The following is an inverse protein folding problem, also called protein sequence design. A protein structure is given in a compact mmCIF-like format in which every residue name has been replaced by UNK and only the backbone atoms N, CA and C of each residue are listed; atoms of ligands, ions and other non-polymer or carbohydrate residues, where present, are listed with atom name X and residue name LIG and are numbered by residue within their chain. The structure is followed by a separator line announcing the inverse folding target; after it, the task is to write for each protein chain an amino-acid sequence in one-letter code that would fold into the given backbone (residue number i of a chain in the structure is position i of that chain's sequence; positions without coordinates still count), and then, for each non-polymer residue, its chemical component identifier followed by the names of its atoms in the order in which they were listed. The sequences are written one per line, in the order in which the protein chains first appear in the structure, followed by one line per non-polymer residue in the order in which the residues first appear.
data_IF_272324486491
#
_entry.id   IF_272324486491
#
_cell.length_a   1.000
_cell.length_b   1.000
_cell.length_c   1.000
_cell.angle_alpha   90.00
_cell.angle_beta   90.00
_cell.angle_gamma   90.00
#
_symmetry.space_group_name_H-M   'P 1'
#
loop_
_entity.id
_entity.type
_entity.pdbx_description
1 polymer ?
#
# COMPACT_ATOMS: atom_id res chain seq x y z
N UNK A 1 -27.30 20.85 -11.94
CA UNK A 1 -26.29 20.05 -12.34
C UNK A 1 -27.26 18.59 -11.27
N UNK A 2 -27.38 17.23 -11.58
CA UNK A 2 -27.98 16.25 -10.54
C UNK A 2 -26.81 15.98 -9.84
N UNK A 3 -27.00 16.00 -8.30
CA UNK A 3 -25.77 15.40 -7.62
C UNK A 3 -26.82 13.56 -7.31
N UNK A 4 -25.69 12.84 -7.48
CA UNK A 4 -25.93 11.58 -7.79
C UNK A 4 -25.53 11.04 -6.32
N UNK A 5 -26.12 10.02 -5.64
CA UNK A 5 -25.72 9.40 -4.26
C UNK A 5 -26.82 8.55 -3.81
N UNK A 6 -25.99 7.24 -3.11
CA UNK A 6 -26.83 6.64 -2.64
C UNK A 6 -27.58 6.58 -1.63
N UNK A 7 -28.41 6.62 -1.16
CA UNK A 7 -29.37 5.90 0.22
C UNK A 7 -29.16 5.46 0.97
N UNK A 8 -28.45 4.47 0.54
CA UNK A 8 -28.14 2.88 1.93
C UNK A 8 -27.14 3.42 2.58
N UNK A 9 -26.04 4.24 2.68
CA UNK A 9 -25.09 5.10 3.33
C UNK A 9 -24.88 6.38 3.57
N UNK A 10 -25.60 7.03 2.92
CA UNK A 10 -25.44 8.36 2.84
C UNK A 10 -25.99 9.05 4.31
N UNK A 11 -25.40 9.46 4.84
CA UNK A 11 -25.53 10.48 6.13
C UNK A 11 -25.80 9.37 7.27
N UNK A 12 -25.59 8.03 6.91
CA UNK A 12 -24.98 7.02 8.31
C UNK A 12 -24.46 7.36 9.60
N UNK A 13 -24.74 7.47 10.54
CA UNK A 13 -24.70 8.29 12.01
C UNK A 13 -23.27 7.58 12.21
N UNK A 14 -22.73 6.32 11.77
CA UNK A 14 -21.59 5.87 12.39
C UNK A 14 -20.20 6.15 11.38
N UNK A 15 -20.65 6.31 10.07
CA UNK A 15 -19.62 6.65 9.11
C UNK A 15 -19.37 8.10 9.69
N UNK A 16 -20.62 9.73 10.00
CA UNK A 16 -20.57 10.46 10.06
C UNK A 16 -19.84 10.79 11.68
N UNK A 17 -19.95 10.53 11.95
CA UNK A 17 -19.29 10.43 13.97
C UNK A 17 -18.04 9.56 13.30
N UNK A 18 -17.53 8.40 12.40
CA UNK A 18 -15.69 8.28 12.43
C UNK A 18 -15.00 9.24 11.51
N UNK A 19 -16.11 9.94 10.46
CA UNK A 19 -15.98 11.16 9.77
C UNK A 19 -15.08 12.51 10.63
N UNK A 20 -16.02 12.65 11.48
CA UNK A 20 -15.75 13.97 12.33
C UNK A 20 -14.50 13.50 12.96
N UNK A 21 -14.62 12.52 13.77
CA UNK A 21 -13.36 12.03 14.83
C UNK A 21 -11.80 11.92 13.91
N UNK A 22 -11.95 11.71 12.51
CA UNK A 22 -11.27 11.63 11.74
C UNK A 22 -10.44 13.43 11.33
N UNK A 23 -11.29 14.18 11.35
CA UNK A 23 -11.23 15.63 11.10
C UNK A 23 -10.21 16.34 12.40
N UNK A 24 -10.92 15.84 13.47
CA UNK A 24 -10.09 16.10 14.54
C UNK A 24 -9.04 15.71 14.99
N UNK A 25 -8.64 14.48 14.75
CA UNK A 25 -7.72 14.22 14.51
C UNK A 25 -6.54 15.27 13.21
N UNK A 26 -6.87 15.45 12.21
CA UNK A 26 -6.36 16.39 11.03
C UNK A 26 -6.06 17.61 12.03
N UNK A 27 -6.72 18.58 13.31
CA UNK A 27 -6.99 19.51 13.62
C UNK A 27 -5.91 19.24 14.76
N UNK A 28 -5.79 18.41 15.61
CA UNK A 28 -4.69 17.76 16.99
C UNK A 28 -3.30 17.38 16.78
N UNK A 29 -3.82 16.88 15.83
CA UNK A 29 -2.04 15.80 15.60
C UNK A 29 -1.04 16.18 13.84
N UNK A 30 0.22 16.05 14.01
CA UNK A 30 1.00 16.07 13.12
C UNK A 30 0.67 15.39 11.58
N UNK A 31 -0.47 15.07 11.88
CA UNK A 31 -0.53 14.05 10.30
C UNK A 31 0.01 14.46 9.14
N UNK A 32 0.23 15.50 8.80
CA UNK A 32 1.50 16.15 7.06
C UNK A 32 2.70 15.35 7.59
N UNK A 33 2.80 15.48 9.04
CA UNK A 33 4.49 15.38 8.75
C UNK A 33 5.00 13.91 9.22
N UNK A 34 3.61 13.19 10.17
CA UNK A 34 3.28 11.22 9.58
C UNK A 34 3.33 11.40 8.52
N UNK A 35 2.96 11.37 7.04
CA UNK A 35 2.60 11.50 5.81
C UNK A 35 4.09 11.66 5.07
N UNK A 36 4.56 12.78 5.39
CA UNK A 36 5.58 13.21 4.66
C UNK A 36 6.82 12.02 5.27
N UNK A 37 6.82 11.88 6.63
CA UNK A 37 7.93 11.08 7.06
C UNK A 37 7.97 9.41 6.73
N UNK A 38 6.05 9.26 5.96
CA UNK A 38 6.15 7.51 5.70
C UNK A 38 6.45 7.73 4.26
N UNK A 39 5.95 8.95 3.28
CA UNK A 39 6.31 8.87 2.02
C UNK A 39 8.27 9.33 1.84
N UNK A 40 8.94 9.38 2.82
CA UNK A 40 10.54 9.23 2.51
C UNK A 40 10.64 7.92 2.64
N UNK A 41 10.09 7.43 3.84
CA UNK A 41 10.55 6.01 3.88
C UNK A 41 10.50 5.00 2.64
N UNK A 42 9.26 5.34 2.25
CA UNK A 42 8.91 4.68 0.54
C UNK A 42 9.53 5.33 -0.31
N UNK A 43 10.51 6.04 -0.21
CA UNK A 43 11.19 6.61 -1.42
C UNK A 43 12.48 5.78 -1.39
N UNK A 44 13.22 5.49 -0.45
CA UNK A 44 13.60 4.86 0.09
C UNK A 44 13.88 3.25 -0.06
N UNK A 45 12.66 3.05 -0.48
CA UNK A 45 11.99 0.88 -0.47
C UNK A 45 11.94 0.91 -2.26
N UNK A 46 11.50 2.31 -2.71
CA UNK A 46 11.52 2.52 -4.44
C UNK A 46 12.77 2.50 -5.14
N UNK A 47 13.66 3.13 -4.39
CA UNK A 47 14.87 3.30 -5.08
C UNK A 47 15.81 1.46 -5.19
N UNK A 48 15.61 0.89 -4.06
CA UNK A 48 15.63 -0.42 -3.70
C UNK A 48 14.81 -1.77 -4.73
N UNK A 49 13.86 -1.21 -4.81
CA UNK A 49 12.63 -2.10 -5.71
C UNK A 49 13.62 -1.80 -6.96
N UNK A 50 13.39 -0.64 -7.77
CA UNK A 50 14.12 -0.47 -9.10
C UNK A 50 15.23 -0.80 -9.19
N UNK A 51 16.02 -0.92 -8.31
CA UNK A 51 17.43 -1.70 -8.43
C UNK A 51 17.13 -3.58 -8.77
N UNK A 52 15.83 -3.92 -8.01
CA UNK A 52 16.08 -5.27 -8.28
C UNK A 52 15.53 -5.72 -9.91
N UNK A 53 16.69 -7.06 -10.19
CA UNK A 53 15.90 -7.31 -11.38
C UNK A 53 14.90 -8.13 -12.08
N UNK A 54 13.79 -8.40 -10.77
CA UNK A 54 12.98 -9.39 -11.01
C UNK A 54 11.75 -8.81 -10.74
N UNK A 55 11.76 -6.88 -10.37
CA UNK A 55 10.77 -6.40 -10.37
C UNK A 55 10.69 -5.16 -11.60
N UNK A 56 9.56 -4.60 -11.88
CA UNK A 56 9.13 -3.94 -12.95
C UNK A 56 8.38 -2.89 -12.74
N UNK A 57 8.38 -1.56 -13.30
CA UNK A 57 7.36 -0.82 -12.74
C UNK A 57 7.41 0.04 -11.37
N UNK A 58 8.24 -0.07 -11.22
CA UNK A 58 8.27 0.20 -9.37
C UNK A 58 8.04 1.80 -9.28
N UNK A 59 7.32 2.33 -8.88
CA UNK A 59 6.58 3.47 -8.64
C UNK A 59 5.99 4.23 -7.38
N UNK A 60 6.12 5.35 -7.44
CA UNK A 60 5.68 5.61 -5.77
C UNK A 60 4.81 6.92 -6.05
N UNK A 61 3.58 7.03 -5.47
CA UNK A 61 2.82 8.70 -5.07
C UNK A 61 2.23 8.52 -3.41
N UNK A 62 2.68 10.10 -3.40
CA UNK A 62 2.62 10.16 -1.75
C UNK A 62 3.26 8.78 -0.83
N UNK A 63 2.43 8.15 -0.06
CA UNK A 63 2.62 7.16 0.92
C UNK A 63 2.41 5.73 -0.43
N UNK A 64 1.53 5.80 -0.93
CA UNK A 64 1.55 4.59 -2.07
C UNK A 64 3.01 4.02 -2.96
N UNK A 65 3.24 3.17 -2.46
CA UNK A 65 4.56 2.16 -3.21
C UNK A 65 3.69 1.34 -3.87
N UNK A 66 4.05 0.92 -5.29
CA UNK A 66 3.97 -0.14 -5.99
C UNK A 66 4.92 -0.87 -6.97
N UNK A 67 5.02 -1.90 -7.05
CA UNK A 67 6.08 -3.09 -8.41
C UNK A 67 5.63 -3.87 -8.76
N UNK A 68 5.98 -4.71 -9.77
CA UNK A 68 5.19 -5.65 -10.59
C UNK A 68 6.04 -6.81 -10.29
N UNK A 69 5.73 -7.58 -9.96
CA UNK A 69 7.09 -9.32 -9.79
C UNK A 69 6.57 -10.03 -11.11
N UNK A 70 8.04 -10.34 -11.55
CA UNK A 70 7.84 -10.88 -12.49
C UNK A 70 8.28 -10.10 -13.82
N UNK A 71 8.52 -10.55 -15.26
CA UNK A 71 8.96 -9.45 -16.21
C UNK A 71 8.10 -9.35 -16.88
N UNK A 72 6.82 -10.20 -16.81
CA UNK A 72 5.54 -10.49 -17.67
C UNK A 72 4.05 -10.85 -16.86
N UNK A 73 3.72 -9.21 -16.64
CA UNK A 73 2.30 -9.73 -15.52
C UNK A 73 1.15 -8.72 -16.09
N UNK A 74 0.22 -9.49 -15.63
CA UNK A 74 -0.83 -8.83 -16.28
C UNK A 74 -1.94 -8.81 -14.56
N UNK A 75 -3.09 -7.54 -14.70
CA UNK A 75 -3.87 -7.30 -13.60
C UNK A 75 -4.70 -9.02 -13.40
N UNK A 76 -4.59 -9.89 -14.67
CA UNK A 76 -5.25 -11.40 -15.00
C UNK A 76 -4.08 -12.33 -14.56
N UNK A 77 -3.10 -11.90 -14.30
CA UNK A 77 -2.03 -13.05 -14.06
C UNK A 77 -2.17 -13.69 -12.69
N UNK A 78 -2.15 -15.02 -12.58
CA UNK A 78 -2.58 -16.38 -11.77
C UNK A 78 -1.42 -15.86 -10.46
N UNK A 79 -0.57 -15.50 -10.53
CA UNK A 79 -0.01 -15.32 -9.54
C UNK A 79 0.24 -14.52 -8.01
N UNK A 80 -1.34 -13.92 -8.03
CA UNK A 80 -1.55 -13.28 -6.92
C UNK A 80 -2.29 -14.08 -5.66
N UNK A 81 -2.78 -15.07 -5.89
CA UNK A 81 -3.10 -15.70 -4.61
C UNK A 81 -1.90 -16.71 -3.71
N UNK A 82 -0.81 -16.94 -4.78
CA UNK A 82 0.89 -16.98 -4.13
C UNK A 82 1.46 -15.94 -3.45
N UNK A 83 1.09 -15.12 -4.52
CA UNK A 83 2.28 -13.38 -3.56
C UNK A 83 1.33 -13.42 -2.05
N UNK A 84 -0.28 -13.48 -2.14
CA UNK A 84 -0.87 -13.38 -0.82
C UNK A 84 -0.47 -14.81 -0.18
N UNK A 85 -0.14 -15.80 -0.28
CA UNK A 85 0.02 -16.78 0.85
C UNK A 85 1.25 -16.74 1.16
N UNK A 86 2.32 -16.11 0.58
CA UNK A 86 3.85 -15.49 0.82
C UNK A 86 3.82 -14.81 1.83
N UNK A 87 3.27 -13.28 1.65
CA UNK A 87 3.09 -12.41 2.47
C UNK A 87 2.37 -12.93 3.84
N UNK A 88 1.17 -13.34 3.83
CA UNK A 88 -0.06 -13.82 5.07
C UNK A 88 1.02 -14.50 5.67
N UNK A 89 2.11 -15.59 5.15
CA UNK A 89 2.88 -16.01 5.93
C UNK A 89 4.27 -15.83 6.57
N UNK A 90 4.59 -14.62 6.37
CA UNK A 90 5.24 -13.37 6.80
C UNK A 90 4.37 -12.16 7.99
N UNK A 91 2.91 -12.70 8.33
CA UNK A 91 2.50 -11.78 8.96
C UNK A 91 1.86 -10.18 8.10
N UNK A 92 2.01 -10.10 6.86
CA UNK A 92 2.21 -9.13 6.36
C UNK A 92 0.48 -8.99 5.41
N UNK A 93 0.13 -8.10 5.70
CA UNK A 93 -2.05 -8.42 5.05
C UNK A 93 -1.55 -7.23 3.56
N UNK A 94 -0.67 -7.93 2.80
CA UNK A 94 -0.72 -7.26 1.43
C UNK A 94 -1.61 -8.17 0.36
N UNK A 95 -2.10 -7.24 -0.46
CA UNK A 95 -3.42 -7.97 -1.07
C UNK A 95 -2.26 -7.13 -2.61
N UNK A 96 -2.54 -8.50 -3.25
CA UNK A 96 -1.75 -8.30 -4.76
C UNK A 96 -3.04 -7.72 -5.58
N UNK A 97 -2.88 -7.30 -6.88
CA UNK A 97 -3.72 -7.11 -8.28
C UNK A 97 -2.92 -7.80 -9.27
N UNK A 98 -3.04 -8.99 -9.50
CA UNK A 98 -2.37 -10.07 -10.59
C UNK A 98 -0.68 -10.08 -9.55
N UNK A 99 -0.23 -9.50 -10.61
CA UNK A 99 1.62 -9.47 -10.13
C UNK A 99 2.07 -8.26 -9.32
N UNK A 100 0.55 -7.15 -9.52
CA UNK A 100 1.25 -5.81 -8.78
C UNK A 100 0.80 -5.85 -7.68
N UNK A 101 2.46 -6.07 -6.66
CA UNK A 101 2.12 -5.52 -5.07
C UNK A 101 1.97 -4.29 -4.84
N UNK A 102 1.60 -4.26 -3.85
CA UNK A 102 1.70 -2.24 -3.19
C UNK A 102 1.54 -2.48 -1.91
N UNK A 103 1.37 -1.26 -1.44
CA UNK A 103 1.82 -1.00 0.01
C UNK A 103 1.24 0.46 -0.06
N UNK A 104 -0.47 0.50 0.87
CA UNK A 104 -0.71 1.40 0.66
C UNK A 104 -0.51 1.87 3.02
N UNK A 105 -0.06 1.85 3.47
CA UNK A 105 0.23 2.10 4.97
C UNK A 105 -0.23 2.72 5.46
N UNK A 106 -1.71 2.47 6.57
CA UNK A 106 -1.73 3.86 7.99
C UNK A 106 -0.34 4.85 7.93
N UNK A 107 -0.58 6.11 8.41
CA UNK A 107 0.02 7.15 8.44
C UNK A 107 0.61 6.59 9.86
N UNK A 108 0.21 6.11 10.86
CA UNK A 108 1.04 5.68 11.84
C UNK A 108 2.49 4.22 11.88
N UNK A 109 2.35 3.95 10.77
CA UNK A 109 3.47 2.39 10.67
C UNK A 109 5.06 3.73 10.46
N UNK A 110 5.15 2.20 11.61
CA UNK A 110 6.97 2.78 11.90
C UNK A 110 7.89 2.43 10.66
N UNK A 111 9.20 2.98 10.70
CA UNK A 111 9.84 2.71 9.54
C UNK A 111 10.25 1.18 9.62
N UNK A 112 10.58 0.59 11.01
CA UNK A 112 10.55 -0.70 10.92
C UNK A 112 9.74 -1.82 9.61
N UNK A 113 8.03 -1.47 10.18
CA UNK A 113 7.12 -1.76 9.54
C UNK A 113 7.43 -1.52 8.06
N UNK A 114 7.50 -0.44 7.45
CA UNK A 114 7.53 -0.29 5.80
C UNK A 114 9.07 -0.99 5.68
N UNK A 115 10.13 -1.17 6.27
CA UNK A 115 11.22 -1.68 5.67
C UNK A 115 11.14 -3.33 5.53
N UNK A 116 10.26 -3.73 6.81
CA UNK A 116 9.90 -5.12 6.76
C UNK A 116 8.79 -5.68 5.80
N UNK A 117 8.20 -4.82 5.12
CA UNK A 117 7.28 -5.14 3.98
C UNK A 117 8.10 -4.47 2.87
N UNK A 118 8.96 -4.03 2.50
CA UNK A 118 9.54 -3.72 1.60
C UNK A 118 10.68 -4.76 1.32
N UNK A 119 11.51 -5.47 2.64
CA UNK A 119 12.32 -6.55 2.44
C UNK A 119 11.61 -7.82 1.60
N UNK A 120 10.09 -7.89 2.41
CA UNK A 120 9.54 -9.18 1.33
C UNK A 120 8.76 -8.89 0.33
N UNK A 121 8.52 -7.49 -0.15
CA UNK A 121 8.67 -7.41 -1.74
C UNK A 121 9.94 -7.81 -2.50
N UNK A 122 11.09 -7.45 -2.19
CA UNK A 122 12.36 -8.38 -2.73
C UNK A 122 12.64 -9.70 -2.48
N UNK A 123 12.16 -10.35 -1.53
CA UNK A 123 12.14 -11.78 -1.15
C UNK A 123 10.88 -12.25 -2.05
N UNK A 124 9.81 -11.53 -2.37
CA UNK A 124 8.96 -11.97 -3.42
C UNK A 124 9.30 -12.18 -4.66
N UNK A 125 9.74 -11.09 -5.15
CA UNK A 125 10.78 -10.95 -6.53
C UNK A 125 11.60 -11.92 -6.63
N UNK A 126 12.44 -12.54 -5.58
CA UNK A 126 13.43 -13.51 -5.74
C UNK A 126 12.83 -15.09 -6.40
N UNK A 127 11.66 -14.78 -4.95
CA UNK A 127 10.48 -16.40 -4.83
C UNK A 127 10.07 -16.27 -5.99
N UNK A 128 9.07 -15.33 -6.93
CA UNK A 128 8.25 -15.43 -8.14
C UNK A 128 8.75 -14.48 -9.46
N UNK A 129 9.72 -14.40 -9.67
CA UNK A 129 10.33 -13.20 -10.45
C UNK A 129 11.20 -14.45 -11.88
#
# INVERSE_FOLDING_TARGET
KTFFHSSSYTANPIACAAAGANLDLWDSEPVQDRIDAVAAVQAGGLARLQAHPNLSGARQIGTILAAEVGRTGSYMSTLGPDLMRFFAARNLLIRPLGNTVYLLPPYCSTVAELTACHDAMLEAADAFG
#
